data_IF_825047809630
#
_entry.id   IF_825047809630
#
_cell.length_a   1.000
_cell.length_b   1.000
_cell.length_c   1.000
_cell.angle_alpha   90.00
_cell.angle_beta   90.00
_cell.angle_gamma   90.00
#
_symmetry.space_group_name_H-M   'P 1'
#
loop_
_entity.id
_entity.type
_entity.pdbx_description
1 polymer ?
#
# COMPACT_ATOMS: atom_id res chain seq x y z
N UNK A 1 -56.59 -53.14 -45.99
CA UNK A 1 -55.28 -52.39 -46.46
C UNK A 1 -55.06 -51.86 -45.46
N UNK A 2 -54.13 -52.56 -44.06
CA UNK A 2 -53.84 -52.27 -43.01
C UNK A 2 -52.43 -51.63 -43.19
N UNK A 3 -52.69 -50.02 -42.86
CA UNK A 3 -51.48 -49.33 -43.05
C UNK A 3 -50.33 -49.36 -42.50
N UNK A 4 -49.16 -49.74 -42.79
CA UNK A 4 -47.59 -50.15 -41.72
C UNK A 4 -47.07 -48.69 -42.07
N UNK A 5 -47.89 -47.94 -40.80
CA UNK A 5 -47.18 -46.75 -40.74
C UNK A 5 -46.92 -46.65 -38.94
N UNK A 6 -46.23 -47.83 -38.36
CA UNK A 6 -45.78 -47.56 -36.99
C UNK A 6 -45.17 -47.07 -37.00
N UNK A 7 -43.58 -47.95 -37.30
CA UNK A 7 -41.98 -47.92 -37.23
C UNK A 7 -41.70 -46.84 -37.61
N UNK A 8 -41.91 -46.25 -39.58
CA UNK A 8 -41.11 -45.30 -40.03
C UNK A 8 -41.16 -43.96 -39.81
N UNK A 9 -42.73 -43.52 -38.97
CA UNK A 9 -42.88 -42.34 -38.92
C UNK A 9 -42.15 -41.74 -37.19
N UNK A 10 -42.04 -42.93 -36.28
CA UNK A 10 -41.25 -42.90 -35.68
C UNK A 10 -40.09 -42.60 -35.26
N UNK A 11 -39.52 -43.32 -36.21
CA UNK A 11 -37.85 -42.83 -37.04
C UNK A 11 -37.98 -41.74 -37.75
N UNK A 12 -38.61 -41.52 -38.39
CA UNK A 12 -38.84 -39.89 -39.23
C UNK A 12 -38.80 -38.84 -37.88
N UNK A 13 -40.15 -39.14 -37.16
CA UNK A 13 -39.94 -38.16 -36.10
C UNK A 13 -38.58 -38.00 -35.06
N UNK A 14 -38.29 -38.95 -34.51
CA UNK A 14 -37.14 -38.96 -33.61
C UNK A 14 -35.57 -38.27 -34.15
N UNK A 15 -35.73 -38.82 -35.74
CA UNK A 15 -34.34 -37.90 -36.39
C UNK A 15 -34.51 -36.62 -36.70
N UNK A 16 -35.82 -35.93 -37.05
CA UNK A 16 -36.46 -34.97 -37.12
C UNK A 16 -36.25 -34.05 -35.88
N UNK A 17 -36.22 -34.85 -34.61
CA UNK A 17 -35.97 -34.44 -33.35
C UNK A 17 -34.59 -34.29 -32.98
N UNK A 18 -33.96 -35.08 -33.39
CA UNK A 18 -32.55 -35.34 -33.05
C UNK A 18 -31.81 -34.05 -34.22
N UNK A 19 -32.22 -33.66 -35.13
CA UNK A 19 -31.70 -32.53 -36.18
C UNK A 19 -31.89 -31.43 -35.66
N UNK A 20 -33.41 -31.11 -35.39
CA UNK A 20 -33.42 -29.64 -34.53
C UNK A 20 -32.41 -29.52 -32.77
N UNK A 21 -32.12 -30.63 -32.00
CA UNK A 21 -31.53 -30.69 -31.39
C UNK A 21 -29.96 -30.25 -31.41
N UNK A 22 -29.56 -31.08 -32.19
CA UNK A 22 -28.02 -30.80 -33.00
C UNK A 22 -27.94 -29.50 -33.74
N UNK A 23 -29.07 -29.23 -34.57
CA UNK A 23 -29.24 -27.79 -34.95
C UNK A 23 -29.17 -26.53 -33.96
N UNK A 24 -29.69 -26.22 -32.68
CA UNK A 24 -29.50 -26.00 -31.44
C UNK A 24 -28.66 -26.15 -30.90
N UNK A 25 -27.87 -27.13 -31.29
CA UNK A 25 -26.60 -27.20 -29.92
C UNK A 25 -25.41 -26.41 -31.41
N UNK A 26 -25.45 -26.67 -32.20
CA UNK A 26 -24.47 -25.98 -33.28
C UNK A 26 -24.77 -24.65 -33.04
N UNK A 27 -25.82 -24.18 -33.18
CA UNK A 27 -26.22 -22.41 -32.94
C UNK A 27 -25.55 -21.93 -31.17
N UNK A 28 -25.97 -22.96 -30.30
CA UNK A 28 -25.02 -22.43 -29.38
C UNK A 28 -23.76 -22.10 -28.98
N UNK A 29 -22.92 -23.35 -29.74
CA UNK A 29 -21.87 -23.31 -29.61
C UNK A 29 -20.98 -22.01 -30.58
N UNK A 30 -21.75 -21.81 -31.79
CA UNK A 30 -21.40 -20.67 -31.95
C UNK A 30 -21.85 -19.11 -31.39
N UNK A 31 -22.49 -19.00 -29.90
CA UNK A 31 -22.63 -18.02 -29.21
C UNK A 31 -21.71 -17.91 -28.13
N UNK A 32 -21.02 -19.03 -28.00
CA UNK A 32 -20.25 -18.99 -27.10
C UNK A 32 -18.99 -19.75 -26.97
N UNK A 33 -18.06 -19.11 -27.29
CA UNK A 33 -16.79 -19.69 -27.79
C UNK A 33 -15.68 -19.17 -26.67
N UNK A 34 -14.53 -19.91 -26.41
CA UNK A 34 -13.24 -20.10 -26.48
C UNK A 34 -11.98 -19.16 -27.03
N UNK A 35 -11.67 -17.80 -27.10
CA UNK A 35 -11.24 -17.53 -28.17
C UNK A 35 -9.21 -17.11 -27.55
N UNK A 36 -8.22 -17.02 -28.00
CA UNK A 36 -7.02 -16.76 -27.80
C UNK A 36 -7.09 -15.17 -28.49
N UNK A 37 -6.54 -14.30 -27.68
CA UNK A 37 -6.18 -13.09 -27.88
C UNK A 37 -5.02 -12.46 -28.61
N UNK A 38 -5.24 -11.89 -29.87
CA UNK A 38 -3.95 -11.46 -30.87
C UNK A 38 -3.88 -10.32 -30.38
N UNK A 39 -4.50 -9.26 -30.60
CA UNK A 39 -4.10 -8.00 -30.03
C UNK A 39 -5.28 -6.97 -29.89
N UNK A 40 -5.37 -6.61 -28.72
CA UNK A 40 -5.99 -5.28 -27.95
C UNK A 40 -5.64 -4.20 -28.21
N UNK A 41 -7.21 -3.32 -29.13
CA UNK A 41 -6.95 -1.60 -28.54
C UNK A 41 -6.87 -1.30 -27.24
N UNK A 42 -5.53 -0.54 -27.06
CA UNK A 42 -5.56 0.13 -25.48
C UNK A 42 -5.14 0.99 -25.67
N UNK A 43 -4.87 1.92 -26.65
CA UNK A 43 -4.56 3.52 -26.78
C UNK A 43 -4.37 3.69 -28.22
N UNK A 44 -4.03 4.65 -28.21
CA UNK A 44 -4.02 5.15 -30.13
C UNK A 44 -2.78 5.15 -30.60
N UNK A 45 -1.91 4.37 -30.21
CA UNK A 45 -1.04 3.71 -30.87
C UNK A 45 -1.16 2.31 -31.07
N UNK A 46 -2.01 1.44 -30.87
CA UNK A 46 -2.21 0.23 -31.28
C UNK A 46 -2.96 0.26 -32.82
N UNK A 47 -2.29 -0.88 -33.22
CA UNK A 47 -2.69 -0.67 -34.57
C UNK A 47 -4.27 -1.12 -35.36
N UNK A 48 -4.84 -1.44 -33.54
CA UNK A 48 -6.63 -1.36 -33.74
C UNK A 48 -7.63 -0.53 -33.94
N UNK A 49 -6.36 0.78 -33.13
CA UNK A 49 -7.46 2.00 -32.03
C UNK A 49 -8.34 2.50 -33.49
N UNK A 50 -7.88 3.04 -35.14
CA UNK A 50 -9.31 3.39 -35.89
C UNK A 50 -9.86 2.19 -36.19
N UNK A 51 -9.71 0.79 -36.14
CA UNK A 51 -10.50 0.35 -36.74
C UNK A 51 -11.93 -0.10 -35.90
N UNK A 52 -11.12 0.31 -34.33
CA UNK A 52 -12.35 -0.07 -33.56
C UNK A 52 -13.29 1.00 -32.75
N UNK A 53 -12.95 2.13 -33.30
CA UNK A 53 -13.86 3.09 -33.06
C UNK A 53 -12.94 3.88 -32.27
N UNK A 54 -11.73 3.97 -32.25
CA UNK A 54 -11.08 4.78 -31.20
C UNK A 54 -11.18 4.93 -29.83
N UNK A 55 -11.22 5.92 -29.15
CA UNK A 55 -11.42 6.10 -27.60
C UNK A 55 -12.84 5.08 -27.41
N UNK A 56 -13.40 4.78 -28.02
CA UNK A 56 -15.12 4.18 -27.78
C UNK A 56 -14.59 2.69 -27.89
N UNK A 57 -13.47 2.29 -28.53
CA UNK A 57 -13.06 0.80 -28.89
C UNK A 57 -11.68 0.93 -28.04
N UNK A 58 -11.15 1.27 -27.27
CA UNK A 58 -10.39 0.53 -25.86
C UNK A 58 -10.94 -0.40 -25.13
N UNK A 59 -9.76 -1.60 -25.02
CA UNK A 59 -10.80 -2.82 -24.81
C UNK A 59 -11.03 -3.97 -25.66
N UNK A 60 -11.24 -3.06 -26.70
CA UNK A 60 -11.25 -4.21 -27.83
C UNK A 60 -10.49 -5.05 -28.25
N UNK A 61 -10.23 -6.75 -28.46
CA UNK A 61 -9.66 -7.21 -28.60
C UNK A 61 -10.00 -8.20 -29.88
N UNK A 62 -8.75 -8.25 -30.98
CA UNK A 62 -8.51 -8.63 -31.94
C UNK A 62 -8.41 -10.35 -31.48
N UNK A 63 -8.81 -11.62 -31.89
CA UNK A 63 -8.91 -13.15 -31.48
C UNK A 63 -9.04 -14.01 -32.37
N UNK A 64 -8.80 -15.11 -32.13
CA UNK A 64 -8.55 -16.55 -32.39
C UNK A 64 -9.39 -17.60 -31.77
N UNK A 65 -10.66 -18.07 -32.32
CA UNK A 65 -10.97 -19.58 -31.79
C UNK A 65 -10.06 -20.57 -31.77
N UNK A 66 -10.35 -21.01 -30.28
CA UNK A 66 -9.07 -22.08 -29.42
C UNK A 66 -9.25 -23.24 -30.61
N UNK A 67 -10.50 -23.68 -30.70
CA UNK A 67 -10.65 -24.95 -31.39
C UNK A 67 -10.79 -24.86 -33.17
N UNK A 68 -9.56 -23.77 -33.52
CA UNK A 68 -9.52 -23.83 -34.87
C UNK A 68 -8.60 -22.96 -35.08
N UNK A 69 -7.38 -23.08 -34.97
CA UNK A 69 -6.26 -22.55 -34.39
C UNK A 69 -5.62 -22.45 -36.17
N UNK A 70 -5.50 -21.28 -36.78
CA UNK A 70 -4.86 -20.43 -37.61
C UNK A 70 -3.62 -20.10 -37.84
N UNK A 71 -2.27 -19.76 -38.80
CA UNK A 71 -1.19 -18.79 -38.60
C UNK A 71 -1.56 -17.51 -38.37
N UNK A 72 -0.60 -16.92 -37.39
CA UNK A 72 -1.02 -15.28 -36.91
C UNK A 72 -0.85 -14.92 -37.82
N UNK A 73 -0.03 -14.88 -39.46
CA UNK A 73 0.19 -14.35 -40.55
C UNK A 73 -0.96 -14.39 -41.54
N UNK A 74 -2.18 -15.88 -41.53
CA UNK A 74 -3.45 -16.05 -41.91
C UNK A 74 -4.43 -14.99 -41.62
N UNK A 75 -4.43 -14.28 -39.83
CA UNK A 75 -5.57 -13.72 -39.47
C UNK A 75 -5.30 -12.13 -39.80
N UNK A 76 -4.23 -11.53 -40.38
CA UNK A 76 -3.74 -10.45 -40.74
C UNK A 76 -4.49 -10.23 -42.21
N UNK A 77 -4.97 -11.39 -42.64
CA UNK A 77 -5.59 -10.98 -44.39
C UNK A 77 -6.92 -11.80 -44.48
N UNK A 78 -7.51 -11.70 -43.08
CA UNK A 78 -8.97 -12.41 -42.78
C UNK A 78 -9.77 -11.16 -42.46
N UNK A 79 -11.05 -11.26 -42.59
CA UNK A 79 -11.99 -10.31 -41.54
C UNK A 79 -11.79 -10.12 -40.04
N UNK A 80 -11.42 -9.04 -39.56
CA UNK A 80 -11.33 -8.47 -38.43
C UNK A 80 -12.01 -9.73 -37.24
N UNK A 81 -11.43 -10.85 -37.09
CA UNK A 81 -12.19 -11.05 -35.75
C UNK A 81 -12.32 -10.37 -34.13
N UNK A 82 -13.39 -9.20 -34.03
CA UNK A 82 -13.49 -8.81 -32.98
C UNK A 82 -14.03 -8.92 -31.75
N UNK A 83 -13.82 -8.74 -30.36
CA UNK A 83 -14.61 -8.57 -29.57
C UNK A 83 -14.11 -7.46 -28.26
N UNK A 84 -15.96 -6.95 -27.88
CA UNK A 84 -15.74 -5.84 -26.77
C UNK A 84 -15.46 -6.40 -25.42
N UNK A 85 -15.03 -5.38 -23.98
CA UNK A 85 -16.01 -5.76 -22.88
C UNK A 85 -16.99 -6.04 -22.36
N UNK A 86 -17.43 -6.97 -22.27
CA UNK A 86 -18.56 -7.29 -21.59
C UNK A 86 -18.99 -5.94 -20.40
N UNK A 87 -18.16 -5.88 -19.56
CA UNK A 87 -18.38 -5.28 -18.82
C UNK A 87 -17.57 -3.66 -18.70
N UNK A 88 -18.02 -2.79 -19.17
CA UNK A 88 -17.25 -1.06 -18.85
C UNK A 88 -17.25 -0.52 -18.25
N UNK A 89 -17.76 -0.97 -16.69
CA UNK A 89 -17.12 -0.28 -15.81
C UNK A 89 -16.24 -1.02 -14.99
N UNK A 90 -15.78 -2.28 -15.45
CA UNK A 90 -14.74 -3.07 -14.63
C UNK A 90 -13.84 -3.46 -15.68
N UNK A 91 -12.58 -2.76 -15.92
CA UNK A 91 -11.52 -2.71 -16.67
C UNK A 91 -10.35 -3.97 -16.64
N UNK A 92 -10.59 -5.13 -16.81
CA UNK A 92 -9.70 -6.38 -16.66
C UNK A 92 -9.35 -6.42 -18.19
N UNK A 93 -8.37 -5.75 -19.27
CA UNK A 93 -8.24 -6.17 -20.25
C UNK A 93 -7.24 -7.45 -20.17
N UNK A 94 -7.36 -8.67 -20.97
CA UNK A 94 -6.37 -9.55 -21.00
C UNK A 94 -4.91 -9.10 -22.08
N UNK A 95 -4.14 -9.92 -21.51
CA UNK A 95 -2.55 -9.58 -22.42
C UNK A 95 -2.75 -10.49 -23.48
N UNK A 96 -1.88 -10.45 -24.63
CA UNK A 96 -1.99 -10.88 -25.91
C UNK A 96 -1.13 -12.54 -25.33
N UNK A 97 -1.70 -13.37 -26.32
CA UNK A 97 -1.91 -14.61 -25.75
C UNK A 97 -2.82 -15.54 -24.72
N UNK A 98 -3.16 -14.53 -24.31
CA UNK A 98 -4.40 -15.04 -23.33
C UNK A 98 -5.39 -15.73 -23.37
N UNK A 99 -6.57 -16.38 -23.10
CA UNK A 99 -7.76 -16.59 -23.13
C UNK A 99 -9.04 -16.16 -22.40
N UNK A 100 -9.91 -15.80 -23.34
CA UNK A 100 -10.85 -15.38 -22.94
C UNK A 100 -12.27 -16.39 -23.29
N UNK A 101 -13.29 -16.09 -22.72
CA UNK A 101 -14.51 -16.28 -22.70
C UNK A 101 -15.66 -15.16 -23.80
N UNK A 102 -15.94 -15.98 -25.10
CA UNK A 102 -16.54 -14.72 -25.81
C UNK A 102 -17.82 -15.14 -25.65
N UNK A 103 -19.31 -14.00 -25.43
CA UNK A 103 -20.31 -14.29 -25.80
C UNK A 103 -20.75 -13.51 -26.81
N UNK A 104 -21.42 -13.89 -28.37
CA UNK A 104 -22.17 -13.30 -28.83
C UNK A 104 -23.90 -12.46 -28.97
N UNK A 105 -23.26 -11.23 -28.42
CA UNK A 105 -24.86 -10.18 -28.15
C UNK A 105 -25.02 -9.41 -28.98
N UNK A 106 -26.28 -8.45 -29.23
CA UNK A 106 -26.58 -7.60 -29.93
C UNK A 106 -25.63 -6.49 -30.08
N UNK A 107 -25.67 -5.78 -31.15
CA UNK A 107 -24.46 -4.32 -31.76
C UNK A 107 -25.41 -3.19 -31.63
N UNK A 108 -24.75 -2.16 -31.57
CA UNK A 108 -25.57 -0.52 -31.81
C UNK A 108 -26.29 -0.53 -32.90
N UNK A 109 -25.81 -1.40 -34.42
CA UNK A 109 -26.07 -1.09 -35.65
C UNK A 109 -27.66 -2.43 -35.86
N UNK A 110 -27.55 -3.05 -34.68
CA UNK A 110 -29.20 -4.42 -34.26
C UNK A 110 -29.94 -3.28 -33.43
N UNK A 111 -29.29 -2.04 -32.94
CA UNK A 111 -30.67 -1.81 -32.38
C UNK A 111 -31.45 -0.45 -33.34
N UNK A 112 -30.77 0.28 -34.17
CA UNK A 112 -31.05 0.95 -34.58
C UNK A 112 -32.03 0.33 -36.14
N UNK A 113 -31.87 -0.11 -36.59
CA UNK A 113 -32.77 -1.06 -37.46
C UNK A 113 -33.34 -2.37 -37.56
N UNK A 114 -33.46 -2.64 -36.55
CA UNK A 114 -34.44 -4.04 -36.37
C UNK A 114 -33.52 -5.13 -37.07
N UNK A 115 -32.26 -5.42 -36.66
CA UNK A 115 -31.28 -6.32 -37.38
C UNK A 115 -30.51 -6.91 -36.51
N UNK A 116 -31.20 -8.35 -36.76
CA UNK A 116 -30.23 -9.85 -36.10
C UNK A 116 -28.70 -9.59 -35.79
N UNK A 117 -27.88 -8.11 -36.18
CA UNK A 117 -26.78 -7.98 -35.95
C UNK A 117 -26.19 -8.23 -34.98
N UNK A 118 -25.02 -9.02 -34.55
CA UNK A 118 -24.36 -9.69 -33.43
C UNK A 118 -23.00 -9.32 -33.24
N UNK A 119 -22.34 -8.93 -32.23
CA UNK A 119 -21.02 -9.25 -32.07
C UNK A 119 -20.50 -9.60 -30.71
N UNK A 120 -18.89 -9.89 -30.46
CA UNK A 120 -18.46 -10.91 -29.44
C UNK A 120 -18.37 -9.61 -28.53
N UNK A 121 -18.77 -10.53 -27.05
CA UNK A 121 -18.11 -9.87 -26.08
C UNK A 121 -17.50 -10.71 -24.99
N UNK A 122 -16.59 -10.14 -24.57
CA UNK A 122 -15.94 -10.84 -23.51
C UNK A 122 -15.57 -11.02 -22.52
N UNK A 123 -15.62 -12.13 -21.25
CA UNK A 123 -15.08 -12.01 -20.08
C UNK A 123 -13.81 -11.99 -19.70
N UNK A 124 -13.34 -11.69 -18.32
CA UNK A 124 -12.30 -11.22 -18.04
C UNK A 124 -11.36 -12.63 -18.32
N UNK A 125 -9.76 -12.52 -18.19
CA UNK A 125 -9.26 -13.47 -19.14
C UNK A 125 -9.36 -14.97 -17.87
N UNK A 126 -9.07 -16.08 -18.73
CA UNK A 126 -9.47 -17.08 -18.44
C UNK A 126 -7.89 -17.78 -17.21
N UNK A 127 -7.97 -18.16 -15.98
CA UNK A 127 -6.97 -18.37 -15.09
C UNK A 127 -6.81 -19.60 -15.53
N UNK A 128 -6.00 -20.41 -16.76
CA UNK A 128 -5.56 -21.24 -17.37
C UNK A 128 -4.17 -21.62 -16.26
N UNK A 129 -3.07 -20.81 -15.59
CA UNK A 129 -2.33 -21.32 -14.62
C UNK A 129 -2.70 -20.69 -13.28
N UNK A 130 -3.50 -20.50 -13.26
CA UNK A 130 -3.95 -19.96 -11.81
C UNK A 130 -2.98 -18.90 -10.79
N UNK A 131 -2.41 -17.63 -12.09
CA UNK A 131 -1.65 -17.15 -11.63
C UNK A 131 -1.84 -15.61 -12.02
N UNK A 132 -1.77 -14.52 -10.67
CA UNK A 132 -2.09 -13.19 -10.75
C UNK A 132 -1.63 -12.37 -12.00
N UNK A 133 -0.14 -12.32 -12.56
CA UNK A 133 0.50 -12.14 -13.45
C UNK A 133 0.74 -11.91 -15.14
N UNK A 134 0.14 -13.43 -15.59
CA UNK A 134 -0.38 -13.40 -16.49
C UNK A 134 -0.42 -15.01 -16.46
N UNK A 135 -1.66 -15.61 -17.77
CA UNK A 135 -2.38 -16.26 -18.28
C UNK A 135 -2.02 -16.65 -19.53
N UNK A 136 -1.17 -16.51 -20.00
CA UNK A 136 -1.06 -16.16 -21.84
C UNK A 136 -0.55 -17.91 -22.00
N UNK A 137 -1.13 -18.23 -23.76
CA UNK A 137 -1.20 -19.64 -24.08
C UNK A 137 -0.96 -19.64 -25.43
N UNK A 138 0.41 -19.60 -26.04
CA UNK A 138 0.36 -19.11 -26.79
C UNK A 138 0.05 -20.57 -27.74
N UNK A 139 0.08 -19.69 -29.50
CA UNK A 139 -0.64 -20.78 -30.16
C UNK A 139 0.50 -21.96 -30.53
N UNK A 140 -0.21 -23.49 -30.62
CA UNK A 140 0.80 -24.08 -30.51
C UNK A 140 1.44 -24.60 -32.23
N UNK A 141 0.42 -24.21 -32.81
CA UNK A 141 1.24 -23.93 -34.80
C UNK A 141 2.34 -22.98 -35.13
N UNK A 142 2.64 -22.32 -34.05
CA UNK A 142 3.57 -20.99 -34.57
C UNK A 142 4.93 -21.39 -33.80
N UNK A 143 5.57 -22.09 -34.55
CA UNK A 143 6.88 -22.38 -34.06
C UNK A 143 7.71 -21.29 -33.18
N UNK A 144 6.99 -20.38 -32.22
CA UNK A 144 7.35 -19.29 -31.54
C UNK A 144 8.78 -19.53 -30.79
N UNK A 145 9.54 -20.57 -30.73
CA UNK A 145 10.61 -21.00 -30.09
C UNK A 145 11.92 -21.42 -30.73
N UNK A 146 12.51 -20.94 -30.07
CA UNK A 146 13.92 -21.65 -29.67
C UNK A 146 13.85 -23.14 -28.70
N UNK A 147 14.68 -23.55 -28.81
CA UNK A 147 14.78 -25.13 -28.73
C UNK A 147 14.12 -25.26 -26.39
N UNK A 148 14.45 -23.95 -26.42
CA UNK A 148 14.45 -23.61 -24.58
C UNK A 148 13.17 -23.58 -24.04
N UNK A 149 12.14 -23.12 -24.71
CA UNK A 149 10.91 -23.00 -24.10
C UNK A 149 9.74 -23.59 -24.37
N UNK A 150 10.18 -24.94 -25.05
CA UNK A 150 9.48 -26.07 -25.39
C UNK A 150 9.67 -27.16 -24.00
N UNK A 151 11.24 -27.07 -23.54
CA UNK A 151 11.59 -27.25 -21.91
C UNK A 151 10.45 -26.94 -21.01
N UNK A 152 10.69 -25.84 -21.21
CA UNK A 152 9.80 -24.89 -20.01
C UNK A 152 8.13 -25.11 -19.82
N UNK A 153 7.88 -24.61 -20.78
CA UNK A 153 5.91 -25.72 -20.99
C UNK A 153 5.99 -27.43 -20.05
N UNK A 154 6.54 -27.91 -20.73
CA UNK A 154 6.86 -29.39 -19.96
C UNK A 154 7.11 -29.12 -18.66
N UNK A 155 8.44 -28.67 -18.14
CA UNK A 155 8.88 -28.23 -16.56
C UNK A 155 7.93 -27.50 -15.83
N UNK A 156 6.96 -26.92 -16.65
CA UNK A 156 5.65 -26.54 -15.77
C UNK A 156 4.62 -26.93 -15.88
N UNK A 157 4.05 -27.68 -16.53
CA UNK A 157 3.20 -28.96 -16.83
C UNK A 157 3.54 -30.05 -15.30
N UNK A 158 4.65 -30.24 -15.51
CA UNK A 158 5.42 -31.01 -14.67
C UNK A 158 5.50 -30.46 -13.27
N UNK A 159 4.90 -29.37 -12.42
CA UNK A 159 5.08 -28.72 -11.23
C UNK A 159 6.43 -27.96 -11.09
N UNK A 160 7.28 -28.04 -12.39
CA UNK A 160 8.78 -26.89 -12.09
C UNK A 160 8.57 -25.56 -11.92
N UNK A 161 9.09 -25.06 -11.25
CA UNK A 161 9.19 -23.43 -11.14
C UNK A 161 10.03 -22.95 -12.75
N UNK A 162 9.76 -21.77 -13.48
CA UNK A 162 9.95 -21.31 -14.46
C UNK A 162 11.43 -20.86 -13.67
N UNK A 163 12.78 -20.93 -14.10
CA UNK A 163 13.99 -20.34 -14.00
C UNK A 163 14.31 -19.12 -14.88
N UNK A 164 14.20 -17.51 -15.13
CA UNK A 164 13.76 -16.88 -15.93
C UNK A 164 15.27 -16.63 -15.88
N UNK A 165 15.83 -17.16 -16.72
CA UNK A 165 17.66 -16.90 -17.45
C UNK A 165 17.48 -15.96 -18.47
N UNK A 166 17.77 -14.64 -18.37
CA UNK A 166 18.03 -13.71 -19.05
C UNK A 166 18.15 -13.53 -20.78
N UNK A 167 17.92 -15.05 -21.05
CA UNK A 167 18.40 -15.40 -22.28
C UNK A 167 17.44 -16.34 -23.18
N UNK A 168 16.26 -16.70 -22.53
CA UNK A 168 15.04 -17.50 -23.30
C UNK A 168 13.84 -16.29 -23.79
N UNK A 169 13.73 -16.92 -24.36
CA UNK A 169 13.05 -15.82 -25.53
C UNK A 169 11.46 -15.82 -25.33
N UNK A 170 11.15 -14.06 -24.47
CA UNK A 170 9.77 -14.02 -24.06
C UNK A 170 8.84 -13.95 -24.66
N UNK A 171 7.50 -14.37 -24.51
CA UNK A 171 6.51 -14.68 -25.31
C UNK A 171 5.82 -13.31 -25.21
N UNK A 172 5.55 -13.05 -26.54
CA UNK A 172 5.03 -11.82 -26.87
C UNK A 172 3.62 -11.50 -26.30
N UNK A 173 3.46 -10.81 -24.71
CA UNK A 173 2.38 -10.39 -24.14
C UNK A 173 1.56 -8.73 -24.41
N UNK A 174 2.44 -8.43 -25.68
CA UNK A 174 1.53 -6.94 -25.59
C UNK A 174 1.03 -6.33 -26.88
N UNK A 175 1.66 -7.50 -28.38
CA UNK A 175 1.34 -7.64 -29.89
C UNK A 175 1.74 -6.18 -30.12
N UNK A 176 0.47 -5.51 -30.96
CA UNK A 176 0.75 -4.51 -31.71
C UNK A 176 0.03 -3.15 -31.45
N UNK A 177 -0.95 -3.70 -29.54
CA UNK A 177 -1.58 -2.98 -28.73
C UNK A 177 -1.10 -1.84 -28.43
N UNK A 178 0.55 -1.27 -28.46
CA UNK A 178 0.99 -0.15 -27.86
C UNK A 178 1.00 -0.11 -26.35
N UNK A 179 0.38 -1.55 -25.63
CA UNK A 179 0.90 -1.84 -24.25
C UNK A 179 2.76 -2.09 -24.05
N UNK A 180 2.76 -2.12 -23.11
CA UNK A 180 4.35 -2.30 -22.40
C UNK A 180 4.97 -3.34 -21.22
N UNK A 181 3.15 -4.13 -20.62
CA UNK A 181 3.54 -4.54 -20.34
C UNK A 181 4.63 -5.82 -19.91
N UNK A 182 5.33 -5.84 -19.23
CA UNK A 182 6.96 -6.81 -18.77
C UNK A 182 6.77 -7.69 -17.62
N UNK A 183 6.98 -8.86 -17.76
CA UNK A 183 6.71 -10.09 -17.23
C UNK A 183 8.14 -9.51 -15.97
N UNK A 184 7.69 -9.93 -14.80
CA UNK A 184 9.02 -9.79 -13.33
C UNK A 184 9.09 -11.05 -13.24
N UNK A 185 7.82 -12.38 -13.37
CA UNK A 185 8.57 -13.43 -13.21
C UNK A 185 8.51 -13.69 -11.53
N UNK A 186 8.66 -13.01 -10.49
CA UNK A 186 9.16 -13.07 -9.24
C UNK A 186 7.41 -12.52 -8.98
N UNK A 187 6.13 -12.38 -9.01
CA UNK A 187 5.34 -11.93 -8.44
C UNK A 187 4.38 -13.18 -7.62
N UNK A 188 4.06 -12.95 -6.64
CA UNK A 188 3.57 -14.08 -5.80
C UNK A 188 2.10 -14.15 -5.37
N UNK A 189 1.51 -15.35 -5.83
CA UNK A 189 -0.13 -14.74 -5.28
C UNK A 189 0.22 -14.97 -3.63
N UNK A 190 -1.31 -13.94 -3.70
CA UNK A 190 -1.53 -13.79 -2.40
C UNK A 190 -2.15 -15.47 -1.31
N UNK A 191 -1.62 -15.84 -0.58
CA UNK A 191 -2.17 -17.11 0.08
C UNK A 191 -4.18 -17.12 0.65
N UNK A 192 -4.73 -17.45 -0.30
CA UNK A 192 -6.16 -17.18 0.27
C UNK A 192 -6.66 -18.33 1.34
N UNK A 193 -7.11 -17.69 2.55
CA UNK A 193 -7.92 -18.63 3.59
C UNK A 193 -9.48 -18.73 3.58
N UNK A 194 -9.98 -19.28 4.16
CA UNK A 194 -11.46 -19.77 4.15
C UNK A 194 -12.32 -18.06 4.24
N UNK A 195 -13.11 -18.46 3.26
CA UNK A 195 -14.00 -16.74 3.27
C UNK A 195 -12.81 -15.48 2.81
N UNK A 196 -12.15 -15.65 2.70
CA UNK A 196 -12.00 -14.63 1.77
C UNK A 196 -12.06 -13.87 0.34
N UNK A 197 -11.86 -12.91 0.04
CA UNK A 197 -12.30 -12.06 -0.92
C UNK A 197 -10.48 -11.35 -1.34
N UNK A 198 -10.47 -11.63 -2.34
CA UNK A 198 -8.92 -11.19 -2.48
C UNK A 198 -8.88 -10.79 -4.01
N UNK A 199 -8.95 -9.52 -4.62
CA UNK A 199 -8.54 -8.76 -5.63
C UNK A 199 -7.00 -9.07 -6.06
N UNK A 200 -6.05 -8.94 -6.83
CA UNK A 200 -4.94 -9.15 -7.05
C UNK A 200 -4.80 -8.34 -8.51
N UNK A 201 -3.91 -7.98 -8.50
CA UNK A 201 -3.42 -7.31 -9.78
C UNK A 201 -2.08 -7.74 -10.19
N UNK A 202 -1.67 -7.47 -11.64
CA UNK A 202 -0.70 -8.46 -12.34
C UNK A 202 0.57 -7.69 -12.11
N UNK A 203 1.07 -6.87 -11.08
CA UNK A 203 1.90 -6.01 -10.42
C UNK A 203 2.51 -6.10 -9.10
N UNK A 204 1.85 -7.09 -8.11
CA UNK A 204 1.53 -7.47 -6.58
C UNK A 204 1.06 -6.86 -5.81
N UNK A 205 0.29 -5.26 -6.16
CA UNK A 205 -0.99 -5.17 -5.42
C UNK A 205 -2.03 -5.79 -5.39
N UNK A 206 -2.77 -5.89 -4.14
CA UNK A 206 -3.72 -6.68 -3.47
C UNK A 206 -4.50 -5.74 -2.87
N UNK A 207 -6.50 -6.73 -2.72
CA UNK A 207 -7.09 -5.79 -1.81
C UNK A 207 -7.64 -6.95 -1.15
N UNK A 208 -7.45 -7.62 0.16
CA UNK A 208 -8.43 -8.32 0.87
C UNK A 208 -9.05 -7.90 1.22
N UNK A 209 -10.03 -8.57 1.51
CA UNK A 209 -11.37 -8.61 2.75
C UNK A 209 -11.56 -10.35 3.25
N UNK A 210 -11.00 -10.12 4.44
CA UNK A 210 -10.47 -11.69 4.66
C UNK A 210 -11.19 -11.56 6.38
N UNK A 211 -10.13 -12.48 7.28
CA UNK A 211 -10.64 -13.07 8.12
C UNK A 211 -9.02 -13.17 9.09
N UNK A 212 -9.13 -13.52 10.92
CA UNK A 212 -8.17 -14.18 11.49
C UNK A 212 -8.42 -15.62 10.85
N UNK A 213 -7.38 -16.25 10.24
CA UNK A 213 -7.44 -18.03 10.10
C UNK A 213 -6.64 -18.63 10.89
N UNK A 214 -7.07 -19.53 11.82
CA UNK A 214 -5.88 -20.24 12.57
C UNK A 214 -5.72 -21.43 11.71
N UNK A 215 -4.78 -21.15 10.66
CA UNK A 215 -4.04 -22.43 10.15
C UNK A 215 -2.80 -23.61 11.16
N UNK A 216 -2.94 -24.64 10.98
CA UNK A 216 -1.96 -25.23 11.43
C UNK A 216 -1.17 -25.74 9.21
N UNK A 217 -0.73 -24.81 8.50
CA UNK A 217 -0.56 -24.85 7.22
C UNK A 217 0.95 -24.71 7.55
N UNK A 218 1.79 -25.21 6.12
CA UNK A 218 3.35 -24.57 6.52
C UNK A 218 3.28 -23.14 6.57
N UNK A 219 2.14 -22.05 5.43
CA UNK A 219 2.36 -20.94 5.82
C UNK A 219 1.28 -20.91 6.55
N UNK A 220 1.26 -19.55 6.96
CA UNK A 220 0.69 -19.00 8.32
C UNK A 220 0.15 -17.81 8.01
N UNK A 221 -0.76 -17.20 8.27
CA UNK A 221 -0.70 -15.87 8.26
C UNK A 221 0.45 -15.08 9.40
N UNK A 222 1.51 -14.34 8.75
CA UNK A 222 2.08 -13.50 9.88
C UNK A 222 1.24 -11.99 10.84
N UNK A 223 0.32 -11.96 10.66
CA UNK A 223 -0.31 -11.17 11.02
C UNK A 223 -0.79 -10.69 12.10
N UNK A 224 -1.13 -12.12 12.48
CA UNK A 224 -1.82 -12.16 14.14
C UNK A 224 -1.97 -13.77 14.30
N UNK A 225 -1.20 -14.19 15.87
CA UNK A 225 -1.51 -15.44 16.65
C UNK A 225 -2.96 -15.33 17.23
N UNK A 226 -3.30 -13.70 18.00
CA UNK A 226 -4.15 -13.40 18.61
C UNK A 226 -5.38 -13.26 18.02
N UNK A 227 -6.83 -12.99 18.29
CA UNK A 227 -7.68 -13.18 17.96
C UNK A 227 -8.57 -14.52 17.80
N UNK A 228 -10.19 -14.51 17.24
CA UNK A 228 -10.48 -15.60 17.30
C UNK A 228 -10.92 -15.81 15.47
N UNK A 229 -10.94 -16.76 15.24
CA UNK A 229 -11.61 -17.41 13.97
C UNK A 229 -12.91 -16.42 13.23
N UNK A 230 -12.62 -16.04 12.00
CA UNK A 230 -13.56 -15.33 11.43
C UNK A 230 -13.69 -13.78 12.21
N UNK A 231 -12.72 -13.24 12.94
CA UNK A 231 -12.27 -11.54 12.80
C UNK A 231 -11.98 -10.97 11.77
N UNK A 232 -12.57 -9.97 11.29
CA UNK A 232 -12.52 -9.37 10.20
C UNK A 232 -11.41 -8.60 10.02
N UNK A 233 -10.42 -8.95 8.70
CA UNK A 233 -9.57 -8.45 8.35
C UNK A 233 -9.65 -7.40 7.19
N UNK A 234 -9.22 -6.02 6.97
CA UNK A 234 -8.49 -5.89 5.46
C UNK A 234 -7.32 -4.90 5.12
N UNK A 235 -6.43 -5.77 4.34
CA UNK A 235 -5.51 -5.25 3.60
C UNK A 235 -5.70 -4.83 2.20
N UNK A 236 -5.15 -3.72 2.37
CA UNK A 236 -4.69 -2.93 0.71
C UNK A 236 -3.16 -2.99 0.92
N UNK A 237 -2.69 -4.15 -0.12
CA UNK A 237 -1.32 -3.80 -0.12
C UNK A 237 -0.53 -3.32 -1.57
N UNK A 238 0.03 -2.37 -2.27
CA UNK A 238 0.69 -2.06 -2.95
C UNK A 238 2.48 -2.11 -3.29
N UNK A 239 2.85 -3.16 -3.92
CA UNK A 239 4.39 -4.31 -3.67
C UNK A 239 4.50 -4.90 -3.04
N UNK A 240 4.77 -6.27 -2.83
CA UNK A 240 5.30 -7.29 -2.22
C UNK A 240 6.66 -6.79 -1.83
N UNK A 241 7.01 -7.83 -0.38
CA UNK A 241 8.39 -7.88 -0.34
C UNK A 241 9.17 -8.02 -1.28
N UNK A 242 10.21 -7.28 -1.09
CA UNK A 242 11.22 -7.18 -2.06
C UNK A 242 12.75 -8.72 -2.03
N UNK A 243 12.09 -8.66 -0.91
CA UNK A 243 13.06 -10.21 -0.40
C UNK A 243 13.10 -11.28 -0.83
N UNK A 244 11.27 -11.58 -1.31
CA UNK A 244 10.68 -12.78 -1.69
C UNK A 244 12.19 -13.58 -2.89
N UNK A 245 11.92 -14.78 -2.15
CA UNK A 245 13.12 -15.80 -3.85
C UNK A 245 12.08 -16.29 -4.39
N UNK A 246 12.52 -16.48 -5.81
CA UNK A 246 11.84 -17.73 -7.09
C UNK A 246 11.79 -19.03 -6.26
N UNK A 247 10.45 -19.58 -6.62
CA UNK A 247 9.46 -19.33 -7.72
C UNK A 247 8.01 -18.18 -7.10
N UNK A 248 8.09 -17.08 -8.25
CA UNK A 248 6.91 -16.83 -8.23
C UNK A 248 5.71 -17.30 -8.26
N UNK A 249 5.41 -18.44 -8.15
CA UNK A 249 4.21 -19.35 -8.39
C UNK A 249 3.67 -19.56 -6.98
N UNK A 250 4.62 -19.61 -6.34
CA UNK A 250 4.60 -20.47 -4.75
C UNK A 250 3.82 -18.95 -4.23
N UNK A 251 3.41 -19.33 -3.73
CA UNK A 251 2.11 -18.43 -2.81
C UNK A 251 2.36 -17.97 -1.44
N UNK A 252 2.88 -16.31 -1.08
CA UNK A 252 2.91 -16.04 0.54
C UNK A 252 1.53 -15.14 0.99
N UNK A 253 2.45 -14.83 1.89
CA UNK A 253 0.98 -13.70 2.45
C UNK A 253 1.58 -12.68 2.89
N UNK A 254 0.88 -11.46 3.22
CA UNK A 254 1.34 -9.57 3.11
C UNK A 254 1.99 -9.71 4.41
N UNK A 255 3.13 -9.06 4.73
CA UNK A 255 4.00 -8.74 5.85
C UNK A 255 3.96 -7.11 5.87
N UNK A 256 3.76 -6.64 7.52
CA UNK A 256 3.36 -5.23 7.20
C UNK A 256 4.75 -4.92 7.22
N UNK A 257 6.28 -5.51 7.68
CA UNK A 257 7.18 -5.07 7.80
C UNK A 257 7.61 -5.34 6.55
N UNK A 258 8.06 -5.70 5.46
CA UNK A 258 7.97 -6.08 4.71
C UNK A 258 7.59 -5.71 3.18
N UNK A 259 6.62 -5.61 3.26
CA UNK A 259 5.87 -5.42 1.61
C UNK A 259 5.88 -3.61 1.90
N UNK A 260 6.23 -3.02 0.42
CA UNK A 260 6.49 -2.45 0.12
C UNK A 260 5.81 -0.60 0.87
N UNK A 261 4.25 -0.91 0.82
CA UNK A 261 3.52 -0.01 1.16
C UNK A 261 2.09 -0.74 1.54
N UNK A 262 1.31 -0.71 2.31
CA UNK A 262 0.44 -1.14 2.66
C UNK A 262 -0.49 -0.25 3.86
N UNK A 263 -2.41 -0.54 4.18
CA UNK A 263 -3.05 -0.21 5.01
C UNK A 263 -3.89 -1.74 5.43
N UNK A 264 -3.53 -1.36 6.97
CA UNK A 264 -4.46 -2.60 7.69
C UNK A 264 -5.63 -2.18 8.38
N UNK A 265 -6.69 -2.59 8.41
CA UNK A 265 -7.87 -2.83 9.33
C UNK A 265 -8.03 -3.43 9.95
N UNK A 266 -7.97 -3.29 11.56
CA UNK A 266 -7.82 -4.27 12.42
C UNK A 266 -8.99 -4.58 13.20
N UNK A 267 -9.55 -5.67 13.33
CA UNK A 267 -10.71 -6.19 14.07
C UNK A 267 -10.35 -6.29 15.99
N UNK A 268 -9.84 -7.16 16.12
CA UNK A 268 -8.63 -7.60 17.25
C UNK A 268 -7.28 -8.94 16.80
N UNK A 269 -6.90 -7.79 15.63
CA UNK A 269 -5.74 -8.91 15.36
C UNK A 269 -4.30 -7.80 16.23
N UNK A 270 -3.58 -8.91 16.84
CA UNK A 270 -2.37 -8.36 16.84
C UNK A 270 -1.29 -8.62 15.82
N UNK A 271 -0.75 -7.27 15.73
CA UNK A 271 -0.29 -7.04 14.16
C UNK A 271 1.61 -6.88 14.68
N UNK A 272 2.50 -7.85 14.51
CA UNK A 272 3.35 -7.61 14.70
C UNK A 272 4.56 -6.40 14.39
N UNK A 273 3.94 -5.13 14.57
CA UNK A 273 4.82 -3.59 13.51
C UNK A 273 5.53 -3.41 14.37
N UNK A 274 6.79 -3.46 13.76
CA UNK A 274 8.11 -2.72 13.82
C UNK A 274 8.30 -1.36 13.55
N UNK A 275 8.17 -0.49 14.70
CA UNK A 275 8.06 1.25 14.66
C UNK A 275 9.87 1.78 14.55
N UNK A 276 9.78 2.43 13.58
CA UNK A 276 11.27 3.17 13.44
C UNK A 276 11.37 4.12 15.02
N UNK A 277 10.70 4.65 15.73
CA UNK A 277 10.84 4.93 17.07
C UNK A 277 9.38 4.71 17.73
N UNK A 278 9.64 4.32 19.03
CA UNK A 278 8.40 4.59 20.04
C UNK A 278 8.85 5.01 20.92
N UNK A 279 8.88 6.28 21.73
CA UNK A 279 9.11 6.61 22.92
C UNK A 279 7.43 6.83 23.36
N UNK A 280 7.65 6.71 24.86
CA UNK A 280 6.44 7.59 25.69
C UNK A 280 6.87 8.39 26.54
N UNK A 281 7.90 9.28 26.51
CA UNK A 281 8.40 10.31 27.85
C UNK A 281 7.29 11.29 27.48
N UNK A 282 7.18 12.01 26.36
CA UNK A 282 5.87 12.80 26.54
C UNK A 282 4.78 12.61 27.13
N UNK A 283 4.26 11.36 27.50
CA UNK A 283 3.02 11.41 28.33
C UNK A 283 3.12 10.29 29.18
N UNK A 284 2.11 10.93 30.13
CA UNK A 284 2.26 10.44 31.66
C UNK A 284 1.22 9.04 31.68
N UNK A 285 0.44 9.13 31.27
CA UNK A 285 -0.51 7.53 30.43
C UNK A 285 0.22 7.49 29.01
N UNK A 286 1.00 5.99 28.95
CA UNK A 286 1.60 5.56 28.07
C UNK A 286 0.38 4.62 27.31
N UNK A 287 0.12 5.18 26.52
CA UNK A 287 -0.37 3.99 25.40
C UNK A 287 -0.28 2.69 25.72
N UNK A 288 -0.62 1.56 24.97
CA UNK A 288 -0.50 -0.01 24.97
C UNK A 288 0.70 0.17 23.95
N UNK A 289 2.03 -0.76 23.32
CA UNK A 289 2.34 -0.43 22.15
C UNK A 289 1.86 -1.23 21.36
N UNK A 290 2.16 -0.37 19.71
CA UNK A 290 1.50 -0.91 18.61
C UNK A 290 1.35 -2.26 18.33
N UNK A 291 2.64 -3.26 18.94
CA UNK A 291 2.84 -4.62 18.60
C UNK A 291 1.85 -5.22 19.40
N UNK A 292 1.57 -4.83 20.52
CA UNK A 292 0.73 -5.39 21.81
C UNK A 292 -0.40 -5.34 21.51
N UNK A 293 -1.07 -4.23 20.67
CA UNK A 293 -2.03 -3.43 20.87
C UNK A 293 -3.64 -5.17 19.92
N UNK A 294 -4.36 -5.49 20.63
CA UNK A 294 -4.78 -6.45 20.05
C UNK A 294 -6.70 -6.05 20.04
N UNK A 295 -6.86 -4.80 19.66
CA UNK A 295 -8.46 -3.96 19.62
C UNK A 295 -8.38 -3.19 18.10
N UNK A 296 -9.38 -2.74 17.92
CA UNK A 296 -9.62 -1.88 16.59
C UNK A 296 -8.53 -1.27 15.98
N UNK A 297 -7.99 -1.34 15.08
CA UNK A 297 -6.90 -0.26 14.43
C UNK A 297 -6.69 -0.10 13.44
N UNK A 298 -6.22 0.91 13.02
CA UNK A 298 -5.74 1.14 11.55
C UNK A 298 -4.68 1.45 11.48
N UNK A 299 -3.63 0.68 10.43
CA UNK A 299 -2.36 1.21 10.63
C UNK A 299 -2.11 1.50 8.81
N UNK A 300 -0.80 2.03 8.61
CA UNK A 300 -0.64 2.72 7.46
C UNK A 300 1.06 2.77 7.54
N UNK A 301 1.25 1.89 6.71
CA UNK A 301 2.84 1.58 6.81
C UNK A 301 3.33 1.83 5.16
N UNK A 302 4.25 2.30 5.00
CA UNK A 302 4.95 2.79 3.82
C UNK A 302 6.51 3.92 4.20
N UNK A 303 7.45 3.60 3.26
CA UNK A 303 8.25 4.20 3.35
C UNK A 303 8.03 6.29 3.62
N UNK A 304 7.23 6.33 3.34
CA UNK A 304 6.63 8.17 3.32
C UNK A 304 5.23 8.13 3.72
N UNK A 305 4.90 8.76 4.42
CA UNK A 305 3.54 9.26 4.62
C UNK A 305 2.88 10.72 4.29
N UNK A 306 2.29 11.11 3.91
CA UNK A 306 2.28 13.35 3.04
C UNK A 306 0.85 12.88 3.26
N UNK A 307 0.26 13.67 4.40
CA UNK A 307 -1.22 14.39 4.35
C UNK A 307 -1.37 15.38 3.46
N UNK A 308 -1.93 16.14 2.77
CA UNK A 308 -1.72 17.27 2.43
C UNK A 308 -3.29 17.75 1.75
N UNK A 309 -3.93 18.69 1.95
CA UNK A 309 -4.80 19.76 1.74
C UNK A 309 -4.92 20.72 0.98
N UNK A 310 -5.27 20.95 -0.34
CA UNK A 310 -5.42 21.78 -1.33
C UNK A 310 -6.47 23.41 -1.12
N UNK A 311 -6.96 23.28 0.05
CA UNK A 311 -8.39 23.87 -0.09
C UNK A 311 -8.57 23.99 1.77
N UNK A 312 -8.66 23.26 2.43
CA UNK A 312 -9.16 23.17 4.10
C UNK A 312 -8.18 22.80 4.98
N UNK A 313 -8.26 22.12 5.77
CA UNK A 313 -7.38 22.03 6.75
C UNK A 313 -7.75 20.28 7.19
N UNK A 314 -6.43 19.65 7.96
CA UNK A 314 -6.42 18.83 8.26
C UNK A 314 -6.53 18.98 10.30
N UNK A 315 -7.48 17.55 10.21
CA UNK A 315 -8.22 17.71 11.89
C UNK A 315 -7.77 16.57 12.20
N UNK A 316 -6.65 16.44 13.49
CA UNK A 316 -6.46 15.38 14.32
C UNK A 316 -6.62 15.58 15.76
N UNK A 317 -7.31 14.63 16.01
CA UNK A 317 -8.19 14.69 17.56
C UNK A 317 -8.02 13.12 17.70
N UNK A 318 -7.69 12.84 19.59
CA UNK A 318 -7.71 11.36 20.29
C UNK A 318 -8.10 11.58 21.41
N UNK A 319 -8.66 10.68 22.02
CA UNK A 319 -9.70 11.18 23.36
C UNK A 319 -8.81 11.11 24.34
N UNK A 320 -7.40 10.18 24.84
CA UNK A 320 -6.40 10.25 25.71
C UNK A 320 -5.02 10.78 25.70
N UNK A 321 -4.48 10.52 24.17
CA UNK A 321 -3.20 11.18 23.82
C UNK A 321 -2.94 10.89 22.51
N UNK A 322 -1.98 12.07 21.65
CA UNK A 322 -1.40 12.18 20.72
C UNK A 322 0.21 11.89 21.07
N UNK A 323 1.24 11.01 19.90
CA UNK A 323 2.34 10.75 20.08
C UNK A 323 2.87 11.53 18.89
N UNK A 324 3.52 12.39 18.93
CA UNK A 324 4.66 12.57 17.89
C UNK A 324 5.89 12.18 17.92
N UNK A 325 6.51 11.43 17.11
CA UNK A 325 8.00 10.67 17.79
C UNK A 325 8.59 10.60 16.21
N UNK A 326 9.98 11.21 16.03
CA UNK A 326 11.03 11.14 15.24
C UNK A 326 12.10 10.68 15.75
N UNK A 327 12.98 9.92 14.82
CA UNK A 327 14.20 9.50 15.22
C UNK A 327 14.98 10.70 15.00
N UNK A 328 15.21 11.94 13.84
CA UNK A 328 16.21 12.95 13.56
C UNK A 328 15.01 14.31 14.10
N UNK A 329 14.05 15.13 13.58
CA UNK A 329 13.35 15.99 14.14
C UNK A 329 12.22 15.94 14.22
N UNK A 330 11.04 16.63 14.68
CA UNK A 330 10.20 17.03 14.05
C UNK A 330 10.23 18.97 14.13
N UNK A 331 9.76 19.43 13.06
CA UNK A 331 9.32 20.68 12.74
C UNK A 331 7.60 20.79 12.76
N UNK A 332 7.23 22.12 13.26
CA UNK A 332 6.65 22.55 12.78
C UNK A 332 6.81 23.93 12.49
N UNK A 333 6.15 24.46 11.25
CA UNK A 333 6.08 25.84 10.75
C UNK A 333 5.39 25.95 10.63
N UNK A 334 4.81 27.37 10.11
CA UNK A 334 3.43 28.59 10.40
C UNK A 334 4.03 29.57 9.88
N UNK A 335 2.97 30.40 8.56
CA UNK A 335 3.92 31.34 7.98
C UNK A 335 3.39 32.47 8.75
N UNK A 336 2.26 32.18 9.70
CA UNK A 336 1.49 33.83 10.08
C UNK A 336 1.84 33.12 12.34
N UNK A 337 1.31 32.16 12.47
CA UNK A 337 1.39 31.53 14.01
C UNK A 337 0.99 29.89 14.21
N UNK A 338 1.72 29.49 15.43
CA UNK A 338 1.54 28.39 16.06
C UNK A 338 0.89 28.45 17.34
N UNK A 339 -0.13 28.18 17.34
CA UNK A 339 -1.24 28.84 18.71
C UNK A 339 -0.99 27.03 19.48
N UNK A 340 -0.37 27.07 20.90
CA UNK A 340 -0.52 25.70 21.57
C UNK A 340 -1.14 25.85 23.03
N UNK A 341 -3.03 25.31 22.84
CA UNK A 341 -3.58 26.13 23.89
C UNK A 341 -3.84 25.01 25.02
N UNK A 342 -3.15 25.17 26.20
CA UNK A 342 -3.30 24.43 27.52
C UNK A 342 -3.21 25.10 28.91
N UNK A 343 -3.87 24.55 29.66
CA UNK A 343 -3.59 24.79 30.98
C UNK A 343 -2.50 25.07 31.39
N UNK A 344 -1.86 23.80 30.59
CA UNK A 344 -0.20 23.56 31.01
C UNK A 344 0.81 23.53 30.23
N UNK A 345 1.81 23.70 29.74
CA UNK A 345 2.73 23.58 28.26
C UNK A 345 4.28 23.20 29.40
N UNK A 346 4.33 21.69 29.07
CA UNK A 346 5.56 21.67 29.74
C UNK A 346 6.90 21.35 28.56
N UNK A 347 7.72 21.67 28.51
CA UNK A 347 9.00 21.89 27.72
C UNK A 347 10.28 21.29 28.55
N UNK A 348 10.79 20.25 27.59
CA UNK A 348 12.02 19.38 28.02
C UNK A 348 11.53 17.99 28.72
N UNK A 349 10.59 18.12 29.87
CA UNK A 349 9.95 16.77 30.57
C UNK A 349 8.19 17.28 30.99
N UNK A 350 7.89 16.28 31.17
CA UNK A 350 6.29 15.69 31.64
C UNK A 350 6.62 16.40 33.07
N UNK A 351 7.44 16.43 33.57
CA UNK A 351 7.25 16.98 35.15
C UNK A 351 8.41 18.47 35.00
N UNK A 352 8.47 18.96 34.15
CA UNK A 352 8.54 20.45 34.41
C UNK A 352 7.97 21.30 35.60
N UNK A 353 8.53 21.72 36.20
CA UNK A 353 7.81 22.34 37.55
C UNK A 353 8.44 24.29 37.75
N UNK A 354 9.40 24.18 36.71
CA UNK A 354 9.59 25.56 36.68
C UNK A 354 9.34 26.29 35.17
N UNK A 355 9.34 27.54 35.43
CA UNK A 355 8.85 28.35 34.24
C UNK A 355 9.95 28.74 33.29
N UNK A 356 10.12 29.11 32.12
CA UNK A 356 10.94 29.20 31.08
C UNK A 356 11.49 30.60 31.23
N UNK A 357 12.84 31.01 31.56
CA UNK A 357 13.25 32.69 31.62
C UNK A 357 14.26 32.87 30.65
N UNK A 358 13.88 34.07 30.03
CA UNK A 358 15.40 34.79 28.95
C UNK A 358 16.63 34.44 29.79
N UNK A 359 17.26 33.23 29.88
CA UNK A 359 18.15 32.27 30.43
C UNK A 359 19.56 33.19 30.77
N UNK A 360 19.88 33.44 29.11
CA UNK A 360 21.10 34.58 29.26
C UNK A 360 21.03 35.83 29.36
N UNK A 361 19.57 36.50 29.20
CA UNK A 361 19.83 38.07 30.04
C UNK A 361 19.05 38.26 31.49
N UNK A 362 18.82 37.08 31.84
CA UNK A 362 18.28 37.02 33.45
C UNK A 362 19.84 36.94 34.29
N UNK A 363 20.83 35.80 33.37
CA UNK A 363 22.00 35.66 33.86
C UNK A 363 22.88 36.83 33.67
N UNK A 364 23.01 37.83 32.68
CA UNK A 364 23.49 38.73 32.84
C UNK A 364 23.34 39.90 33.64
N UNK A 365 21.86 40.03 33.88
CA UNK A 365 21.25 41.03 34.40
C UNK A 365 21.35 40.51 36.41
N UNK A 366 21.55 38.96 36.48
CA UNK A 366 21.79 38.58 37.75
C UNK A 366 23.21 38.75 38.25
N UNK A 367 24.24 38.33 37.56
CA UNK A 367 25.61 38.96 37.41
C UNK A 367 25.81 40.37 37.78
N UNK A 368 25.12 41.34 37.12
CA UNK A 368 25.51 43.05 37.60
C UNK A 368 24.61 42.86 38.88
N UNK A 369 23.49 42.56 39.27
CA UNK A 369 23.27 42.36 40.96
C UNK A 369 24.10 41.86 42.07
N UNK A 370 24.73 40.65 41.28
CA UNK A 370 25.60 39.79 42.60
C UNK A 370 27.17 40.99 42.58
N UNK A 371 27.36 41.69 41.92
CA UNK A 371 28.43 42.42 41.69
C UNK A 371 28.12 43.55 42.55
N UNK A 372 27.21 44.05 41.90
CA UNK A 372 26.65 45.45 42.93
C UNK A 372 26.21 44.84 44.11
N UNK A 373 25.76 44.06 44.87
CA UNK A 373 25.51 43.10 46.36
C UNK A 373 27.24 43.17 47.03
N UNK A 374 27.89 42.51 46.23
CA UNK A 374 29.43 42.13 46.45
C UNK A 374 30.48 43.32 46.78
N UNK A 375 29.73 44.26 45.69
CA UNK A 375 30.41 46.31 46.20
C UNK A 375 30.57 46.56 47.30
N UNK A 376 28.59 46.49 47.45
CA UNK A 376 28.10 46.93 48.82
C UNK A 376 28.71 46.38 50.28
N UNK A 377 28.80 44.89 49.83
CA UNK A 377 29.19 44.41 51.29
C UNK A 377 31.02 44.74 51.57
N UNK A 378 31.95 44.65 50.37
CA UNK A 378 33.06 45.32 50.50
C UNK A 378 33.03 46.56 51.32
N UNK A 379 32.23 47.23 51.46
CA UNK A 379 32.10 48.85 51.94
C UNK A 379 31.84 48.35 53.25
N UNK A 380 30.62 47.60 53.54
CA UNK A 380 30.35 47.73 54.79
C UNK A 380 31.00 46.48 56.06
N UNK A 381 32.70 46.04 54.97
CA UNK A 381 33.57 45.62 56.35
C UNK A 381 34.26 46.35 56.86
N UNK A 382 34.23 47.47 56.31
CA UNK A 382 34.99 48.75 57.16
C UNK A 382 34.18 49.61 57.77
N UNK A 383 33.07 49.01 57.76
CA UNK A 383 32.00 50.19 59.14
C UNK A 383 32.37 50.29 60.55
N UNK A 384 32.18 51.45 60.97
CA UNK A 384 32.90 52.08 62.41
C UNK A 384 31.48 52.18 62.95
N UNK A 385 31.74 52.08 64.37
CA UNK A 385 31.13 52.53 65.04
C UNK A 385 31.54 53.57 65.94
N UNK A 386 30.75 54.50 66.72
CA UNK A 386 30.81 55.80 67.54
C UNK A 386 31.06 56.39 68.74
N UNK A 387 30.81 54.91 69.75
CA UNK A 387 30.83 55.02 71.08
C UNK A 387 31.56 56.44 71.51
N UNK A 388 30.88 57.46 72.20
CA UNK A 388 31.42 58.12 72.59
C UNK A 388 32.21 59.41 71.92
N UNK A 389 32.01 59.27 70.64
CA UNK A 389 32.64 60.12 69.57
C UNK A 389 34.32 59.72 69.09
N UNK A 390 34.70 58.59 69.04
CA UNK A 390 36.13 57.83 69.02
C UNK A 390 35.55 56.97 67.85
N UNK A 391 36.20 56.50 66.31
CA UNK A 391 35.47 55.71 65.79
C UNK A 391 36.28 54.34 66.34
N UNK A 392 35.69 53.19 66.43
CA UNK A 392 35.84 51.45 66.60
C UNK A 392 34.95 50.62 65.78
N UNK A 393 35.78 49.70 65.14
CA UNK A 393 35.24 48.98 64.04
C UNK A 393 33.99 48.27 64.65
N UNK A 394 32.68 48.24 63.62
CA UNK A 394 31.27 47.71 64.26
C UNK A 394 31.43 46.32 64.71
N UNK A 395 30.88 45.64 65.71
CA UNK A 395 31.28 44.52 66.09
C UNK A 395 30.44 43.39 65.77
N UNK A 396 29.04 43.96 64.77
CA UNK A 396 28.47 42.96 64.40
C UNK A 396 28.51 42.95 62.62
N UNK A 397 28.89 44.31 61.96
CA UNK A 397 28.56 44.51 60.42
C UNK A 397 29.50 43.92 59.83
N UNK A 398 30.57 44.29 59.99
CA UNK A 398 32.27 43.52 59.09
C UNK A 398 32.25 41.92 59.06
N UNK A 399 31.96 41.01 60.28
CA UNK A 399 31.43 39.76 60.06
C UNK A 399 30.23 39.11 59.23
N UNK A 400 29.19 39.69 59.03
CA UNK A 400 27.69 39.20 58.61
C UNK A 400 28.14 39.86 56.87
N UNK A 401 29.10 41.10 56.51
CA UNK A 401 29.73 41.95 55.16
C UNK A 401 30.42 40.59 54.82
N UNK A 402 31.16 40.05 55.15
CA UNK A 402 32.43 39.18 54.79
C UNK A 402 31.53 38.14 54.66
N UNK A 403 31.00 37.33 55.49
CA UNK A 403 29.88 36.07 55.66
C UNK A 403 28.95 36.20 53.96
N UNK A 404 28.31 37.37 53.54
CA UNK A 404 27.84 37.74 52.43
C UNK A 404 28.78 37.41 51.48
N UNK A 405 29.97 38.70 51.13
CA UNK A 405 30.98 38.56 50.34
C UNK A 405 31.05 37.27 49.84
N UNK A 406 31.58 35.94 51.02
CA UNK A 406 31.58 34.77 50.65
C UNK A 406 31.11 33.89 49.90
N UNK A 407 29.82 34.38 50.47
CA UNK A 407 28.34 33.63 49.76
C UNK A 407 28.33 34.07 48.04
N UNK A 408 28.73 35.59 47.94
CA UNK A 408 28.33 36.07 46.37
C UNK A 408 29.54 35.35 45.94
N UNK A 409 30.56 35.53 46.38
CA UNK A 409 31.26 34.71 45.14
C UNK A 409 31.44 33.03 45.22
N UNK A 410 30.71 32.46 45.75
CA UNK A 410 30.01 31.27 45.37
C UNK A 410 29.33 31.43 44.46
N UNK A 411 28.39 32.01 44.38
CA UNK A 411 27.02 32.03 43.43
C UNK A 411 27.68 32.97 42.10
N UNK A 412 28.78 33.50 42.41
CA UNK A 412 29.07 33.81 41.05
C UNK A 412 30.16 33.23 40.42
N UNK A 413 30.59 32.43 40.99
CA UNK A 413 31.42 30.67 40.00
C UNK A 413 30.51 30.23 39.53
N UNK A 414 29.38 29.60 40.34
CA UNK A 414 28.26 28.93 39.55
C UNK A 414 27.72 29.55 38.59
N UNK A 415 27.21 30.65 38.60
CA UNK A 415 26.51 31.44 36.85
C UNK A 415 27.81 31.39 36.25
N UNK A 416 29.27 31.33 36.42
CA UNK A 416 30.01 31.84 35.42
C UNK A 416 30.62 30.85 34.82
N UNK A 417 30.01 29.54 35.29
CA UNK A 417 30.21 28.11 34.79
C UNK A 417 29.13 27.69 34.10
N UNK A 418 27.66 28.76 33.74
CA UNK A 418 26.68 28.23 33.20
C UNK A 418 25.63 27.08 33.86
N UNK A 419 26.05 26.86 35.26
CA UNK A 419 25.46 25.54 35.90
C UNK A 419 24.04 25.85 35.78
N UNK A 420 23.23 27.26 35.82
CA UNK A 420 22.16 27.78 36.28
C UNK A 420 20.91 27.37 35.01
N UNK A 421 21.65 27.45 33.90
CA UNK A 421 20.69 27.51 32.63
C UNK A 421 20.31 25.89 32.23
N UNK A 422 19.32 25.60 31.85
CA UNK A 422 18.69 24.41 31.65
C UNK A 422 19.48 23.56 30.40
N UNK A 423 20.03 22.99 30.54
CA UNK A 423 20.44 21.77 29.39
C UNK A 423 20.00 20.97 28.73
N UNK A 424 18.46 21.16 28.62
CA UNK A 424 17.71 20.29 27.99
C UNK A 424 16.71 20.78 27.22
N UNK A 425 16.04 21.66 27.32
CA UNK A 425 15.93 22.62 26.73
C UNK A 425 16.09 24.33 26.76
N UNK A 426 16.43 25.01 25.23
CA UNK A 426 17.09 26.34 24.93
C UNK A 426 15.71 26.70 23.95
N UNK A 427 15.51 27.75 24.27
CA UNK A 427 14.80 28.92 24.08
C UNK A 427 15.42 29.83 23.26
N UNK A 428 16.18 29.87 21.61
CA UNK A 428 16.53 30.79 21.47
C UNK A 428 16.20 32.01 20.53
#
# INVERSE_FOLDING_TARGET
MAVNRGLSFLSNFVQKSIRRVDGALDSLKDKVVAARVIDISLNSDSTLYSQTGEWQGIGTIQFQIVDSPTSDESISSSKLNLAKPLFPQIKNYPLVNEIVLLIKLPNKSSIAKISGATTYYYFTPLSIWNHPEQNAYPNPLVDQNSDSQKSDYQQIEAGNARKVNDESSEIDLNGASGGTFMENGNIHPVLPFAGDNILEGRFGNSIRLGNTSKIDGTIQNNWSEEGEDGNPISIIRNGQNPDLEPPGWVPTTEDINKDLSSIYLTSNQKIPLELAKYTTDSVNQKPEEPNQYTSNQVILNSGRLVFNTNIDSIILSSEKSMLLTSNEEIGLDATKDITLVSPKINLGSTRAEQSLVLGDDFMIQFDLLLQNVSNLATVLQSSLDWPGGAPVPSATIPPIASTVQSQITKIQQVVAKGQLVSKVSKTV
#
